data_IF_900095430097
#
_entry.id   IF_900095430097
#
_cell.length_a   1.000
_cell.length_b   1.000
_cell.length_c   1.000
_cell.angle_alpha   90.00
_cell.angle_beta   90.00
_cell.angle_gamma   90.00
#
_symmetry.space_group_name_H-M   'P 1'
#
loop_
_entity.id
_entity.type
_entity.pdbx_description
1 polymer ?
#
# COMPACT_ATOMS: atom_id res chain seq x y z
N UNK A 1 15.37 9.21 -3.94
CA UNK A 1 15.83 9.72 -5.15
C UNK A 1 17.58 10.04 -5.19
N UNK A 2 18.31 9.16 -6.24
CA UNK A 2 19.24 9.20 -6.55
C UNK A 2 19.95 10.72 -6.88
N UNK A 3 21.46 10.77 -5.86
CA UNK A 3 21.70 11.86 -6.60
C UNK A 3 21.80 12.58 -7.88
N UNK A 4 22.53 11.62 -8.45
CA UNK A 4 22.67 11.66 -9.92
C UNK A 4 21.01 12.18 -10.71
N UNK A 5 20.27 11.00 -10.50
CA UNK A 5 19.04 11.75 -11.49
C UNK A 5 18.10 12.97 -10.64
N UNK A 6 18.78 13.62 -9.47
CA UNK A 6 18.34 14.64 -8.89
C UNK A 6 17.97 15.88 -9.85
N UNK A 7 18.78 16.56 -10.48
CA UNK A 7 18.41 17.76 -11.19
C UNK A 7 17.96 17.61 -12.39
N UNK A 8 18.08 16.13 -13.24
CA UNK A 8 16.93 16.08 -14.43
C UNK A 8 15.32 15.69 -13.66
N UNK A 9 14.97 15.00 -12.91
CA UNK A 9 13.35 14.90 -12.63
C UNK A 9 13.33 16.20 -11.87
N UNK A 10 13.77 16.68 -11.12
CA UNK A 10 13.47 17.75 -10.50
C UNK A 10 12.83 18.96 -11.66
N UNK A 11 13.84 18.81 -12.42
CA UNK A 11 13.44 19.87 -14.19
C UNK A 11 12.52 19.13 -14.48
N UNK A 12 11.95 18.42 -14.98
CA UNK A 12 10.91 17.41 -15.93
C UNK A 12 9.80 17.32 -14.54
N UNK A 13 9.87 17.78 -13.47
CA UNK A 13 8.50 17.70 -12.60
C UNK A 13 8.25 19.36 -12.38
N UNK A 14 9.49 20.30 -12.60
CA UNK A 14 9.04 21.60 -12.13
C UNK A 14 8.04 21.89 -13.76
N UNK A 15 8.57 21.36 -14.55
CA UNK A 15 8.32 21.54 -16.29
C UNK A 15 6.92 21.33 -16.73
N UNK A 16 6.47 20.05 -15.81
CA UNK A 16 5.12 19.60 -15.82
C UNK A 16 4.52 20.39 -15.04
N UNK A 17 4.72 20.96 -13.19
CA UNK A 17 3.83 21.55 -12.81
C UNK A 17 3.56 23.12 -13.17
N UNK A 18 4.08 23.52 -13.91
CA UNK A 18 4.37 24.95 -14.19
C UNK A 18 3.28 25.49 -15.74
N UNK A 19 3.03 24.22 -16.37
CA UNK A 19 2.77 23.99 -17.52
C UNK A 19 1.35 24.73 -18.24
N UNK A 20 0.01 24.89 -17.27
CA UNK A 20 -1.04 25.24 -17.50
C UNK A 20 -0.70 26.79 -17.15
N UNK A 21 0.07 27.24 -15.78
CA UNK A 21 -0.14 28.77 -15.72
C UNK A 21 1.38 29.61 -16.27
N UNK A 22 1.91 28.72 -17.12
CA UNK A 22 3.31 29.04 -17.48
C UNK A 22 3.72 30.64 -17.91
N UNK A 23 2.17 31.16 -18.49
CA UNK A 23 1.96 32.78 -19.28
C UNK A 23 1.89 33.40 -17.65
N UNK A 24 1.00 32.89 -16.75
CA UNK A 24 0.90 33.96 -15.39
C UNK A 24 2.18 33.94 -15.08
N UNK A 25 2.69 32.86 -14.55
CA UNK A 25 3.97 32.82 -13.29
C UNK A 25 4.92 33.76 -14.12
N UNK A 26 5.09 33.97 -15.38
CA UNK A 26 7.05 34.69 -15.50
C UNK A 26 8.32 33.93 -15.04
N UNK A 27 8.89 34.68 -14.46
CA UNK A 27 10.32 33.99 -14.12
C UNK A 27 10.13 33.09 -12.59
N UNK A 28 9.03 33.07 -11.49
CA UNK A 28 8.88 33.57 -10.52
C UNK A 28 7.92 32.19 -10.50
N UNK A 29 8.74 31.04 -10.80
CA UNK A 29 7.99 29.64 -10.75
C UNK A 29 7.45 28.82 -9.69
N UNK A 30 8.04 29.81 -8.34
CA UNK A 30 7.68 29.04 -7.13
C UNK A 30 6.49 28.82 -6.63
N UNK A 31 5.12 29.71 -6.93
CA UNK A 31 4.00 29.34 -6.35
C UNK A 31 3.51 28.01 -7.10
N UNK A 32 3.94 27.46 -8.29
CA UNK A 32 3.50 26.14 -9.21
C UNK A 32 4.57 25.18 -8.20
N UNK A 33 5.60 25.26 -8.24
CA UNK A 33 6.39 24.15 -7.90
C UNK A 33 7.99 24.45 -6.82
N UNK A 34 7.76 23.97 -5.68
CA UNK A 34 9.05 24.08 -4.78
C UNK A 34 9.88 22.95 -4.64
N UNK A 35 11.25 22.85 -5.19
CA UNK A 35 11.65 21.42 -4.04
C UNK A 35 12.61 21.34 -3.32
N UNK A 36 12.31 20.83 -2.36
CA UNK A 36 13.00 21.34 -1.02
C UNK A 36 13.56 19.74 -0.48
N UNK A 37 14.63 19.13 -0.35
CA UNK A 37 15.37 18.22 0.50
C UNK A 37 14.83 18.04 2.00
N UNK A 38 14.13 16.86 2.35
CA UNK A 38 13.99 16.15 3.27
C UNK A 38 15.22 16.11 4.43
N UNK A 39 15.17 16.80 5.27
CA UNK A 39 16.47 16.79 6.57
C UNK A 39 15.64 16.22 7.59
N UNK A 40 16.35 15.31 8.93
CA UNK A 40 15.69 14.89 9.83
C UNK A 40 15.35 16.07 10.60
N UNK A 41 15.67 17.44 10.40
CA UNK A 41 14.87 18.61 11.70
C UNK A 41 13.80 18.98 11.00
N UNK A 42 13.03 18.42 9.47
CA UNK A 42 11.73 18.74 8.84
C UNK A 42 10.92 17.46 8.91
N UNK A 43 11.86 16.16 9.35
CA UNK A 43 10.68 14.91 9.39
C UNK A 43 11.35 14.21 8.39
N UNK A 44 10.89 13.47 8.47
CA UNK A 44 11.12 12.04 7.40
C UNK A 44 10.07 12.20 6.40
N UNK A 45 10.12 11.11 5.52
CA UNK A 45 9.34 10.93 4.67
C UNK A 45 7.62 10.38 4.68
N UNK A 46 8.47 9.25 5.79
CA UNK A 46 7.19 8.60 7.10
C UNK A 46 6.18 9.15 7.94
N UNK A 47 7.44 10.48 8.66
CA UNK A 47 6.21 11.57 9.37
C UNK A 47 5.61 12.04 8.45
N UNK A 48 5.61 12.36 7.13
CA UNK A 48 4.44 13.66 6.44
C UNK A 48 3.52 12.38 5.64
N UNK A 49 3.68 11.36 5.33
CA UNK A 49 2.86 10.36 5.48
C UNK A 49 1.91 10.64 6.44
N UNK A 50 2.38 10.18 7.85
CA UNK A 50 1.64 9.92 8.50
C UNK A 50 0.78 10.95 8.77
N UNK A 51 1.16 12.02 8.81
CA UNK A 51 0.08 13.68 9.49
C UNK A 51 -0.81 13.59 8.46
N UNK A 52 -0.81 12.81 7.30
CA UNK A 52 -1.67 13.21 6.52
C UNK A 52 -2.97 12.08 6.44
N UNK A 53 -1.89 10.79 6.94
CA UNK A 53 -3.07 9.84 7.20
C UNK A 53 -3.74 10.44 8.59
N UNK A 54 -3.22 10.51 9.76
CA UNK A 54 -4.43 11.29 11.20
C UNK A 54 -5.13 11.98 10.59
N UNK A 55 -4.46 13.26 9.62
CA UNK A 55 -5.63 13.85 9.69
C UNK A 55 -6.51 13.75 8.90
N UNK A 56 -7.14 12.77 8.16
CA UNK A 56 -8.18 12.07 7.98
C UNK A 56 -8.83 11.28 8.17
N UNK A 57 -8.26 10.80 9.11
CA UNK A 57 -9.12 9.06 9.67
C UNK A 57 -9.38 9.82 10.94
N UNK A 58 -9.14 10.79 11.59
CA UNK A 58 -9.93 11.24 13.06
C UNK A 58 -9.85 12.79 12.86
N UNK A 59 -9.39 13.27 12.61
CA UNK A 59 -9.57 14.69 12.83
C UNK A 59 -8.05 15.14 13.76
N UNK A 60 -7.54 14.47 14.31
CA UNK A 60 -6.87 14.71 15.54
C UNK A 60 -5.66 15.84 15.22
N UNK A 61 -5.99 16.63 16.50
CA UNK A 61 -5.13 17.71 16.24
C UNK A 61 -5.61 19.19 15.32
N UNK A 62 -7.04 18.67 14.92
CA UNK A 62 -7.68 19.36 14.21
C UNK A 62 -9.00 19.99 14.63
N UNK A 63 -9.47 19.45 15.68
CA UNK A 63 -10.97 19.54 16.55
C UNK A 63 -11.20 21.42 16.57
N UNK A 64 -10.12 22.16 16.64
CA UNK A 64 -9.92 23.53 16.48
C UNK A 64 -9.71 24.72 15.05
N UNK A 65 -9.64 23.83 13.88
CA UNK A 65 -9.45 24.38 12.75
C UNK A 65 -10.60 24.83 11.98
N UNK A 66 -10.95 25.42 11.40
CA UNK A 66 -12.17 26.09 10.65
C UNK A 66 -11.86 25.65 9.56
N UNK A 67 -12.03 25.44 8.44
CA UNK A 67 -12.02 25.51 7.08
C UNK A 67 -12.27 27.24 6.16
N UNK A 68 -11.27 27.65 5.79
CA UNK A 68 -11.42 28.91 4.87
C UNK A 68 -12.62 28.81 3.69
N UNK A 69 -12.57 27.60 2.95
CA UNK A 69 -12.92 28.26 2.43
C UNK A 69 -14.82 27.60 2.51
N UNK A 70 -14.83 26.80 3.52
CA UNK A 70 -16.07 25.81 3.19
C UNK A 70 -17.43 26.68 5.05
N UNK A 71 -16.62 27.01 6.22
CA UNK A 71 -16.31 27.40 7.24
C UNK A 71 -16.59 26.47 8.20
N UNK A 72 -16.36 25.49 7.41
CA UNK A 72 -16.95 23.87 8.42
C UNK A 72 -15.67 23.69 9.53
N UNK A 73 -15.86 23.10 10.52
CA UNK A 73 -14.77 22.06 11.27
C UNK A 73 -14.29 20.80 10.83
N UNK A 74 -12.73 21.33 10.84
CA UNK A 74 -11.75 20.25 10.05
C UNK A 74 -12.45 18.60 10.69
N UNK A 75 -12.62 18.68 11.44
CA UNK A 75 -12.66 17.48 12.07
C UNK A 75 -13.79 16.76 11.74
N UNK A 76 -15.50 17.29 11.40
CA UNK A 76 -16.68 16.92 10.72
C UNK A 76 -15.69 16.64 9.47
N UNK A 77 -15.72 17.57 8.95
CA UNK A 77 -15.13 17.11 7.68
C UNK A 77 -14.21 15.89 7.14
N UNK A 78 -12.99 15.50 7.98
CA UNK A 78 -12.51 13.98 8.12
C UNK A 78 -13.16 13.44 7.68
N UNK A 79 -14.45 13.08 9.12
CA UNK A 79 -15.25 12.23 9.61
C UNK A 79 -16.63 12.01 8.10
N UNK A 80 -16.91 13.24 7.64
CA UNK A 80 -17.52 13.31 6.20
C UNK A 80 -16.71 12.45 4.98
N UNK A 81 -15.63 12.65 5.08
CA UNK A 81 -14.88 12.12 4.14
C UNK A 81 -14.55 10.66 4.01
N UNK A 82 -14.34 10.15 5.65
CA UNK A 82 -14.50 8.69 5.89
C UNK A 82 -16.07 7.96 5.72
N UNK A 83 -17.30 8.43 6.02
CA UNK A 83 -18.58 7.82 5.40
C UNK A 83 -18.26 8.10 3.80
N UNK A 84 -18.17 9.24 3.22
CA UNK A 84 -18.31 9.14 1.99
C UNK A 84 -17.66 7.76 1.32
N UNK A 85 -16.12 7.50 1.42
CA UNK A 85 -15.24 7.06 1.00
C UNK A 85 -15.85 5.68 1.43
N UNK A 86 -16.07 5.15 2.59
CA UNK A 86 -16.71 4.24 2.70
C UNK A 86 -18.31 3.56 2.19
N UNK A 87 -19.13 4.68 1.99
CA UNK A 87 -20.26 4.69 1.31
C UNK A 87 -20.08 3.66 -0.36
N UNK A 88 -18.96 4.99 -1.09
CA UNK A 88 -18.47 4.39 -2.07
C UNK A 88 -17.39 3.23 -1.93
N UNK A 89 -17.28 2.35 -1.49
CA UNK A 89 -16.20 1.32 -1.10
C UNK A 89 -14.68 1.93 -1.84
N UNK A 90 -14.43 3.22 -1.27
CA UNK A 90 -13.04 4.32 -2.23
C UNK A 90 -11.98 3.51 -0.66
N UNK A 91 -10.85 2.86 -0.96
CA UNK A 91 -10.29 2.74 0.12
C UNK A 91 -8.77 3.91 0.09
N UNK A 92 -9.12 4.76 0.60
CA UNK A 92 -8.09 6.19 1.30
C UNK A 92 -7.09 5.45 1.53
N UNK A 93 -5.97 6.07 1.02
CA UNK A 93 -4.20 5.96 1.10
C UNK A 93 -3.80 4.43 0.57
N UNK A 94 -4.50 4.14 -0.52
CA UNK A 94 -4.07 2.95 -1.17
C UNK A 94 -3.06 3.28 -1.63
N UNK A 95 -1.63 2.49 -1.24
CA UNK A 95 -0.50 2.93 -2.15
C UNK A 95 -0.76 1.96 -3.45
N UNK A 96 0.01 2.91 -4.58
CA UNK A 96 0.10 2.39 -5.73
C UNK A 96 1.36 1.84 -5.97
N UNK A 97 1.76 0.75 -7.42
CA UNK A 97 3.01 -0.12 -7.50
C UNK A 97 3.89 -0.62 -6.76
N UNK A 98 3.18 -1.09 -5.99
CA UNK A 98 3.33 -1.96 -4.81
C UNK A 98 2.34 -3.57 -4.62
N UNK A 99 3.39 -4.81 -4.61
CA UNK A 99 2.32 -6.09 -4.10
C UNK A 99 1.38 -6.08 -2.85
N UNK A 100 0.24 -6.24 -3.10
CA UNK A 100 -1.53 -6.56 -2.55
C UNK A 100 -0.65 -7.01 -1.29
N UNK A 101 -1.25 -5.92 -0.10
CA UNK A 101 -1.65 -6.30 0.91
C UNK A 101 -2.49 -7.23 1.62
N UNK A 102 -3.73 -7.82 1.01
CA UNK A 102 -4.48 -9.20 1.00
C UNK A 102 -2.93 -10.48 0.77
N UNK A 103 -2.47 -10.58 -0.05
CA UNK A 103 -1.47 -11.51 -0.38
C UNK A 103 -0.25 -11.70 0.86
N UNK A 104 0.07 -10.46 1.40
CA UNK A 104 1.14 -10.01 2.08
C UNK A 104 0.48 -11.01 3.39
N UNK A 105 -1.01 -10.70 3.88
CA UNK A 105 -2.04 -11.11 5.08
C UNK A 105 -2.16 -12.85 4.89
N UNK A 106 -2.28 -13.33 3.99
CA UNK A 106 -2.38 -14.53 3.85
C UNK A 106 -1.02 -14.88 4.03
N UNK A 107 -0.08 -14.83 3.05
CA UNK A 107 1.05 -15.21 3.98
C UNK A 107 1.40 -15.58 5.30
N UNK A 108 0.83 -14.56 6.16
CA UNK A 108 1.31 -14.36 7.61
C UNK A 108 0.09 -15.53 8.55
N UNK A 109 -0.62 -15.87 7.58
CA UNK A 109 -1.93 -16.92 8.19
C UNK A 109 -1.15 -18.42 7.62
N UNK A 110 -0.66 -18.35 6.50
CA UNK A 110 0.45 -19.39 5.98
C UNK A 110 1.30 -19.96 6.90
N UNK A 111 2.20 -18.85 6.96
CA UNK A 111 3.38 -18.98 7.73
C UNK A 111 2.83 -19.41 9.77
N UNK A 112 2.15 -18.88 10.16
CA UNK A 112 1.31 -19.34 11.35
C UNK A 112 0.59 -20.87 11.42
N UNK A 113 0.23 -20.62 10.45
CA UNK A 113 -0.90 -22.21 10.48
C UNK A 113 0.67 -23.37 10.30
N UNK A 114 1.57 -23.14 9.38
CA UNK A 114 2.68 -24.03 8.83
C UNK A 114 3.75 -24.14 10.46
N UNK A 115 3.76 -23.29 11.11
CA UNK A 115 4.64 -23.07 12.72
C UNK A 115 3.84 -23.61 13.68
N UNK A 116 2.41 -23.98 13.40
CA UNK A 116 1.79 -24.88 14.58
C UNK A 116 1.68 -26.49 13.59
N UNK A 117 1.98 -27.00 12.88
CA UNK A 117 2.08 -27.95 11.76
C UNK A 117 3.00 -28.42 12.04
N UNK A 118 4.13 -28.07 12.25
CA UNK A 118 5.71 -28.01 12.13
C UNK A 118 6.67 -28.55 13.23
N UNK A 119 5.78 -28.32 14.51
CA UNK A 119 6.26 -29.33 15.66
C UNK A 119 8.13 -28.57 16.01
N UNK A 120 8.78 -29.43 16.16
CA UNK A 120 10.18 -29.84 16.59
C UNK A 120 10.89 -29.26 15.09
N UNK A 121 9.99 -28.92 13.64
CA UNK A 121 10.96 -28.60 12.81
C UNK A 121 12.25 -27.12 13.19
N UNK A 122 13.32 -27.16 12.83
CA UNK A 122 14.06 -26.17 12.85
C UNK A 122 14.12 -25.00 12.63
N UNK A 123 14.39 -24.07 13.11
CA UNK A 123 13.81 -22.53 12.61
C UNK A 123 14.23 -22.04 11.55
N UNK A 124 14.04 -21.39 10.62
CA UNK A 124 14.37 -21.30 9.54
C UNK A 124 14.41 -22.63 8.35
N UNK A 125 14.02 -23.62 8.68
CA UNK A 125 12.95 -24.57 7.86
C UNK A 125 12.60 -24.02 6.56
N UNK A 126 12.72 -24.03 5.34
CA UNK A 126 11.54 -24.05 4.26
C UNK A 126 10.12 -24.39 5.00
N UNK A 127 9.43 -23.52 4.25
CA UNK A 127 7.84 -24.15 3.94
C UNK A 127 7.31 -24.44 2.94
N UNK A 128 7.88 -23.68 1.77
CA UNK A 128 7.44 -24.12 0.56
C UNK A 128 8.48 -24.36 -0.28
N UNK A 129 8.70 -25.49 -0.96
CA UNK A 129 9.37 -26.00 -1.74
C UNK A 129 9.79 -25.09 -3.30
N UNK A 130 9.22 -24.26 -3.65
CA UNK A 130 10.04 -23.23 -4.42
C UNK A 130 10.87 -22.58 -3.19
N UNK A 131 12.12 -21.73 -3.60
CA UNK A 131 12.61 -21.14 -2.80
C UNK A 131 12.46 -19.35 -2.84
N UNK A 132 12.23 -19.51 -4.06
CA UNK A 132 11.90 -17.74 -4.66
C UNK A 132 10.16 -17.59 -3.63
N UNK A 133 9.27 -18.49 -3.85
CA UNK A 133 8.20 -18.11 -2.88
C UNK A 133 8.70 -18.26 -1.66
N UNK A 134 9.15 -19.15 -1.03
CA UNK A 134 9.80 -18.93 0.05
C UNK A 134 10.29 -18.08 1.26
N UNK A 135 11.19 -17.58 -0.06
CA UNK A 135 11.91 -16.34 0.24
C UNK A 135 10.72 -14.91 0.68
N UNK A 136 10.02 -15.42 -0.38
CA UNK A 136 8.70 -14.47 0.27
C UNK A 136 7.55 -14.16 1.20
N UNK A 137 7.28 -15.76 1.59
CA UNK A 137 6.80 -16.20 2.59
C UNK A 137 7.55 -15.82 4.07
N UNK A 138 8.82 -15.69 3.61
CA UNK A 138 9.87 -15.71 4.73
C UNK A 138 9.95 -14.26 5.44
N UNK A 139 9.85 -13.26 4.48
CA UNK A 139 10.07 -12.00 4.41
C UNK A 139 8.68 -11.01 5.24
N UNK A 140 7.20 -11.95 5.25
CA UNK A 140 5.92 -11.46 5.54
C UNK A 140 5.91 -12.23 6.91
N UNK A 141 6.31 -13.09 7.18
CA UNK A 141 6.46 -14.61 8.74
C UNK A 141 7.34 -12.96 9.51
N UNK A 142 8.19 -12.52 9.23
CA UNK A 142 8.93 -11.73 9.98
C UNK A 142 8.66 -10.18 9.95
N UNK A 143 7.39 -9.99 9.44
CA UNK A 143 6.93 -8.77 9.28
C UNK A 143 7.41 -7.79 8.42
N UNK A 144 8.82 -8.06 7.34
CA UNK A 144 9.36 -7.29 6.76
C UNK A 144 8.68 -6.88 5.73
N UNK A 145 7.49 -5.86 5.51
CA UNK A 145 7.12 -5.52 4.46
C UNK A 145 7.89 -4.96 3.01
N UNK A 146 8.71 -3.98 3.57
CA UNK A 146 10.05 -3.64 2.43
C UNK A 146 10.39 -4.87 1.75
N UNK A 147 11.13 -6.24 2.52
CA UNK A 147 11.61 -7.17 1.82
C UNK A 147 10.33 -7.87 1.04
N UNK A 148 9.26 -8.30 1.73
CA UNK A 148 8.10 -8.67 0.83
C UNK A 148 7.75 -8.06 -0.34
N UNK A 149 8.22 -6.67 -0.45
CA UNK A 149 8.17 -6.34 -1.91
C UNK A 149 9.26 -6.63 -2.88
N UNK A 150 10.30 -6.48 -2.30
CA UNK A 150 11.51 -6.51 -3.04
C UNK A 150 11.41 -8.16 -3.34
N UNK A 151 11.48 -9.03 -2.80
CA UNK A 151 11.21 -10.55 -2.92
C UNK A 151 9.71 -10.78 -4.40
N UNK A 152 8.98 -9.72 -4.18
CA UNK A 152 7.64 -9.98 -5.13
C UNK A 152 8.37 -9.56 -6.89
N UNK A 153 9.71 -8.81 -6.54
CA UNK A 153 9.91 -8.61 -7.64
C UNK A 153 9.85 -6.77 -7.74
N UNK A 154 9.90 -6.01 -6.48
CA UNK A 154 10.06 -4.90 -6.38
C UNK A 154 9.07 -3.43 -6.80
N UNK A 155 9.09 -2.71 -6.62
CA UNK A 155 8.07 -1.30 -7.05
C UNK A 155 7.53 -1.39 -8.15
N UNK A 156 6.74 -0.78 -8.83
CA UNK A 156 6.05 -0.70 -10.01
C UNK A 156 6.38 -2.02 -10.87
N UNK A 157 6.18 -3.27 -10.19
CA UNK A 157 6.33 -4.29 -11.18
C UNK A 157 4.86 -4.07 -11.60
N UNK A 158 4.69 -4.86 -13.27
CA UNK A 158 3.13 -5.38 -13.44
C UNK A 158 2.72 -6.20 -12.71
N UNK A 159 1.28 -5.94 -12.67
CA UNK A 159 0.53 -7.35 -11.67
C UNK A 159 0.66 -8.92 -11.97
N UNK A 160 1.01 -9.11 -13.15
CA UNK A 160 0.58 -10.32 -13.81
C UNK A 160 2.54 -10.67 -14.10
N UNK A 161 3.63 -9.86 -12.99
CA UNK A 161 4.59 -10.58 -13.24
C UNK A 161 4.88 -11.08 -11.10
N UNK A 162 3.75 -10.28 -10.32
CA UNK A 162 4.23 -11.21 -8.90
C UNK A 162 4.01 -12.37 -8.94
N UNK A 163 5.09 -12.77 -7.83
CA UNK A 163 5.60 -14.37 -7.95
C UNK A 163 4.11 -15.11 -6.66
N UNK A 164 3.49 -14.43 -6.06
CA UNK A 164 2.00 -14.82 -5.39
C UNK A 164 1.03 -13.80 -5.33
N UNK A 165 -0.10 -13.91 -5.62
CA UNK A 165 -1.16 -13.38 -5.61
C UNK A 165 -2.24 -13.99 -4.15
N UNK A 166 -3.17 -12.92 -4.01
CA UNK A 166 -4.26 -13.58 -3.37
C UNK A 166 -5.17 -14.48 -4.36
N UNK A 167 -5.47 -15.51 -3.48
CA UNK A 167 -6.43 -16.68 -4.37
C UNK A 167 -7.86 -16.69 -3.88
N UNK A 168 -8.75 -16.80 -4.90
CA UNK A 168 -10.21 -15.97 -4.67
C UNK A 168 -11.37 -16.85 -5.28
N UNK A 169 -12.18 -17.53 -4.59
CA UNK A 169 -13.33 -18.32 -5.23
C UNK A 169 -14.53 -17.88 -4.98
N UNK A 170 -15.05 -18.10 -5.90
CA UNK A 170 -16.94 -17.77 -5.98
C UNK A 170 -17.45 -18.57 -4.77
N UNK A 171 -18.16 -18.01 -3.32
CA UNK A 171 -18.61 -18.32 -2.86
C UNK A 171 -20.02 -19.74 -2.89
N UNK A 172 -20.13 -21.10 -3.01
CA UNK A 172 -20.78 -21.82 -3.13
C UNK A 172 -22.06 -21.17 -2.56
N UNK A 173 -21.90 -21.29 -0.97
CA UNK A 173 -23.40 -20.73 -0.41
C UNK A 173 -23.49 -19.36 -0.80
N UNK A 174 -24.53 -18.41 -0.69
CA UNK A 174 -25.11 -17.31 -0.78
C UNK A 174 -24.91 -16.35 0.53
N UNK A 175 -24.38 -15.88 1.03
CA UNK A 175 -24.32 -14.73 1.74
C UNK A 175 -25.60 -14.55 2.82
N UNK A 176 -25.31 -13.56 3.92
CA UNK A 176 -26.88 -13.44 4.53
C UNK A 176 -27.31 -12.57 3.95
N UNK A 177 -27.25 -11.94 3.15
CA UNK A 177 -27.98 -11.31 1.93
C UNK A 177 -28.66 -11.73 0.76
N UNK A 178 -28.44 -13.07 0.33
CA UNK A 178 -28.62 -13.92 -0.69
C UNK A 178 -27.59 -13.84 -1.98
N UNK A 179 -26.56 -12.92 -1.81
CA UNK A 179 -25.41 -12.88 -2.83
C UNK A 179 -24.26 -13.97 -2.92
N UNK A 180 -23.83 -14.76 -4.06
CA UNK A 180 -22.76 -14.97 -3.65
C UNK A 180 -21.39 -14.73 -3.97
N UNK A 181 -21.47 -13.91 -3.08
CA UNK A 181 -20.00 -13.13 -3.17
C UNK A 181 -18.37 -13.84 -3.50
N UNK A 182 -17.56 -13.32 -3.73
CA UNK A 182 -16.12 -13.69 -4.09
C UNK A 182 -15.63 -13.88 -2.49
N UNK A 183 -15.08 -14.91 -1.72
CA UNK A 183 -14.27 -15.73 -0.54
C UNK A 183 -13.08 -15.78 -1.18
N UNK A 184 -11.87 -15.15 -0.01
CA UNK A 184 -10.34 -15.43 -0.20
C UNK A 184 -9.88 -16.64 0.77
N UNK A 185 -9.21 -17.15 -0.35
CA UNK A 185 -8.94 -18.92 0.53
C UNK A 185 -7.70 -19.13 0.39
N UNK A 186 -6.96 -18.32 -0.07
CA UNK A 186 -5.76 -18.06 0.39
C UNK A 186 -4.54 -17.49 -0.36
N UNK A 187 -3.18 -18.18 -0.60
CA UNK A 187 -2.05 -17.58 -2.18
C UNK A 187 -2.53 -18.29 -2.96
N UNK A 188 -1.92 -18.11 -3.94
CA UNK A 188 -1.62 -18.83 -5.39
C UNK A 188 -0.34 -18.23 -6.27
N UNK A 189 0.71 -19.05 -6.85
CA UNK A 189 1.51 -18.67 -7.26
C UNK A 189 1.62 -19.28 -9.02
N UNK A 190 1.41 -18.23 -10.00
CA UNK A 190 1.65 -19.12 -11.43
C UNK A 190 3.09 -19.63 -11.79
N UNK A 191 4.18 -19.82 -10.67
CA UNK A 191 5.26 -20.48 -10.83
C UNK A 191 5.08 -21.96 -10.62
N UNK A 192 3.61 -22.53 -10.44
CA UNK A 192 3.06 -23.77 -9.59
C UNK A 192 2.26 -24.28 -10.36
N UNK A 193 2.29 -24.55 -11.22
CA UNK A 193 0.91 -25.21 -11.99
C UNK A 193 -0.38 -25.47 -11.23
N UNK A 194 -0.17 -26.47 -9.86
CA UNK A 194 -1.06 -26.38 -9.35
C UNK A 194 -0.99 -25.75 -7.40
N UNK A 195 -0.34 -24.94 -7.54
CA UNK A 195 0.32 -23.86 -6.42
C UNK A 195 -0.34 -23.37 -5.79
N UNK A 196 -1.68 -23.61 -5.94
CA UNK A 196 -3.18 -22.46 -4.11
C UNK A 196 -2.56 -22.96 -3.51
N UNK A 197 -2.13 -22.61 -1.80
CA UNK A 197 -1.97 -22.88 -0.52
C UNK A 197 -2.87 -22.01 -0.05
N UNK A 198 -4.19 -23.05 0.80
CA UNK A 198 -5.17 -23.00 1.49
C UNK A 198 -4.70 -22.18 3.14
N UNK A 199 -5.50 -21.36 2.83
CA UNK A 199 -5.14 -20.47 4.44
C UNK A 199 -6.68 -20.47 5.03
N UNK A 200 -7.99 -20.56 3.93
CA UNK A 200 -9.12 -20.88 5.32
C UNK A 200 -9.82 -21.91 4.35
#
# INVERSE_FOLDING_TARGET
>A
MRKKDRRTLTALLRKFAIREDRAELGNNTGPRFKSELINQRKGTPTSYIAKYISKNIDGRGLAKEISKETGKSLRDSAEHVSAWASLHRVQQFRFFGIPGRQAYRELRLLAGQAARAQGNKKAGAPVLENPQLDAVLAAADVGCFATYIMKQGGVLVPRKNHLIRTAYELNDEPGTYGDRGIRIYGIWSPLVEAGSARTR
#
